data_IF_049681216261
#
_entry.id   IF_049681216261
#
_cell.length_a   1.000
_cell.length_b   1.000
_cell.length_c   1.000
_cell.angle_alpha   90.00
_cell.angle_beta   90.00
_cell.angle_gamma   90.00
#
_symmetry.space_group_name_H-M   'P 1'
#
loop_
_entity.id
_entity.type
_entity.pdbx_description
1 polymer ?
#
# COMPACT_ATOMS: atom_id res chain seq x y z
N UNK A 1 -34.45 6.34 40.03
CA UNK A 1 -34.05 5.41 38.45
C UNK A 1 -34.03 6.11 37.47
N UNK A 2 -33.03 7.49 36.97
CA UNK A 2 -32.44 7.42 35.41
C UNK A 2 -31.36 8.04 35.33
N UNK A 3 -30.21 7.41 36.07
CA UNK A 3 -28.84 7.51 36.11
C UNK A 3 -28.32 6.28 34.87
N UNK A 4 -28.72 5.17 35.51
CA UNK A 4 -27.87 3.86 34.22
C UNK A 4 -28.61 3.94 33.07
N UNK A 5 -29.66 4.07 32.71
CA UNK A 5 -30.17 4.68 31.53
C UNK A 5 -29.84 5.48 30.36
N UNK A 6 -28.83 6.23 30.85
CA UNK A 6 -28.30 7.00 29.94
C UNK A 6 -26.46 6.89 29.80
N UNK A 7 -26.18 6.58 30.57
CA UNK A 7 -24.92 5.49 30.65
C UNK A 7 -24.72 4.31 29.69
N UNK A 8 -25.41 3.39 29.43
CA UNK A 8 -26.08 2.36 28.68
C UNK A 8 -25.74 2.47 27.37
N UNK A 9 -26.60 3.82 27.23
CA UNK A 9 -27.27 4.52 25.63
C UNK A 9 -25.77 5.47 25.21
N UNK A 10 -25.02 5.56 26.07
CA UNK A 10 -23.79 6.82 24.96
C UNK A 10 -22.61 5.47 24.68
N UNK A 11 -22.48 4.43 25.73
CA UNK A 11 -21.36 3.59 25.56
C UNK A 11 -21.98 2.58 24.24
N UNK A 12 -23.19 2.02 23.39
CA UNK A 12 -23.49 1.47 22.09
C UNK A 12 -23.08 2.61 20.94
N UNK A 13 -22.81 3.71 21.08
CA UNK A 13 -22.62 4.80 19.75
C UNK A 13 -21.01 4.83 19.38
N UNK A 14 -20.29 4.17 20.49
CA UNK A 14 -18.91 4.57 20.19
C UNK A 14 -17.97 3.41 19.72
N UNK A 15 -18.67 2.16 19.36
CA UNK A 15 -17.99 1.32 18.85
C UNK A 15 -18.65 0.36 17.46
N UNK A 16 -18.41 1.52 15.93
CA UNK A 16 -18.86 0.91 14.56
C UNK A 16 -17.84 1.99 14.12
N UNK A 17 -16.69 2.09 13.87
CA UNK A 17 -15.99 2.27 12.66
C UNK A 17 -15.91 1.07 12.14
N UNK A 18 -17.11 1.06 10.92
CA UNK A 18 -16.84 -0.27 9.93
C UNK A 18 -15.83 -0.12 9.45
N UNK A 19 -14.74 -0.76 9.52
CA UNK A 19 -13.86 -1.34 8.58
C UNK A 19 -14.60 -2.32 7.46
N UNK A 20 -14.07 -1.30 6.18
CA UNK A 20 -14.77 -1.57 4.74
C UNK A 20 -13.69 -2.35 4.36
N UNK A 21 -13.55 -3.52 4.53
CA UNK A 21 -12.31 -4.97 3.53
C UNK A 21 -12.94 -4.58 2.39
N UNK A 22 -12.53 -3.92 1.09
CA UNK A 22 -12.33 -4.00 -0.14
C UNK A 22 -11.51 -5.21 -0.87
N UNK A 23 -12.53 -6.32 -1.43
CA UNK A 23 -11.35 -6.75 -1.96
C UNK A 23 -10.90 -6.32 -3.33
N UNK A 24 -9.21 -7.07 -3.37
CA UNK A 24 -7.95 -6.66 -3.78
C UNK A 24 -8.69 -6.45 -5.62
N UNK A 25 -9.34 -7.47 -5.72
CA UNK A 25 -10.07 -7.13 -7.48
C UNK A 25 -10.95 -6.48 -7.94
N UNK A 26 -11.25 -5.47 -6.69
CA UNK A 26 -12.35 -4.12 -6.76
C UNK A 26 -11.54 -2.79 -6.55
N UNK A 27 -10.26 -2.77 -6.24
CA UNK A 27 -10.00 -1.66 -6.39
C UNK A 27 -10.08 -1.09 -7.12
N UNK A 28 -10.62 0.06 -7.57
CA UNK A 28 -10.59 0.85 -9.08
C UNK A 28 -9.06 1.53 -8.90
N UNK A 29 -8.42 1.54 -10.19
CA UNK A 29 -7.19 2.62 -10.53
C UNK A 29 -7.54 3.92 -10.37
N UNK A 30 -6.18 4.37 -9.30
CA UNK A 30 -6.52 5.90 -9.22
C UNK A 30 -6.46 7.14 -10.19
N UNK A 31 -7.53 7.63 -10.71
CA UNK A 31 -7.78 8.39 -11.90
C UNK A 31 -6.55 9.55 -11.89
N UNK A 32 -6.21 9.70 -12.68
CA UNK A 32 -4.76 10.66 -12.78
C UNK A 32 -5.23 11.83 -13.15
N UNK A 33 -4.83 13.07 -12.20
CA UNK A 33 -5.41 14.50 -12.35
C UNK A 33 -4.99 15.11 -13.79
N UNK A 34 -5.99 16.05 -14.02
CA UNK A 34 -5.36 16.77 -15.56
C UNK A 34 -4.29 17.61 -15.49
N UNK A 35 -3.21 18.12 -15.82
CA UNK A 35 -2.38 18.72 -15.74
C UNK A 35 -2.66 19.69 -15.76
N UNK A 36 -2.52 20.85 -15.01
CA UNK A 36 -2.75 22.29 -14.83
C UNK A 36 -1.58 22.91 -15.06
N UNK A 37 -0.36 23.05 -14.40
CA UNK A 37 1.01 23.31 -14.38
C UNK A 37 1.80 22.55 -15.86
N UNK A 38 2.88 23.61 -15.84
CA UNK A 38 4.12 23.30 -16.77
C UNK A 38 4.51 21.95 -16.41
N UNK A 39 4.66 21.68 -15.15
CA UNK A 39 5.27 20.73 -14.24
C UNK A 39 4.64 19.26 -14.52
N UNK A 40 3.37 19.42 -14.11
CA UNK A 40 2.40 18.17 -14.54
C UNK A 40 2.79 18.24 -15.87
N UNK A 41 2.54 18.97 -16.74
CA UNK A 41 2.25 18.36 -18.36
C UNK A 41 3.82 17.77 -18.31
N UNK A 42 5.09 18.15 -17.92
CA UNK A 42 6.08 17.71 -18.03
C UNK A 42 6.23 16.14 -17.61
N UNK A 43 5.82 16.46 -16.67
CA UNK A 43 6.03 14.72 -15.72
C UNK A 43 4.69 13.45 -16.66
N UNK A 44 3.43 14.23 -16.97
CA UNK A 44 3.16 13.19 -18.24
C UNK A 44 3.97 13.04 -19.03
N UNK A 45 4.23 13.91 -19.94
CA UNK A 45 5.09 14.20 -21.54
C UNK A 45 6.45 12.88 -20.72
N UNK A 46 6.96 12.89 -20.12
CA UNK A 46 8.40 12.21 -19.40
C UNK A 46 8.10 11.28 -18.58
N UNK A 47 6.83 10.32 -18.28
CA UNK A 47 6.41 9.49 -17.43
C UNK A 47 7.50 8.41 -17.81
N UNK A 48 8.18 7.85 -16.86
CA UNK A 48 9.02 7.10 -17.13
C UNK A 48 8.41 5.94 -17.10
N UNK A 49 8.86 5.02 -18.67
CA UNK A 49 8.12 3.85 -19.14
C UNK A 49 8.58 2.43 -18.22
N UNK A 50 8.05 2.04 -17.68
CA UNK A 50 8.24 0.52 -17.31
C UNK A 50 7.32 -0.63 -17.85
N UNK A 51 8.24 -1.45 -18.47
CA UNK A 51 8.11 -2.69 -18.96
C UNK A 51 8.85 -4.04 -18.23
N UNK A 52 7.89 -4.88 -16.90
CA UNK A 52 8.16 -6.85 -16.05
C UNK A 52 6.83 -7.45 -16.44
N UNK A 53 7.84 -8.61 -17.25
CA UNK A 53 6.92 -9.59 -17.80
C UNK A 53 6.00 -10.06 -17.07
N UNK A 54 5.13 -11.29 -18.03
CA UNK A 54 4.12 -11.97 -17.76
C UNK A 54 4.21 -13.31 -17.30
N UNK A 55 4.54 -13.68 -16.58
CA UNK A 55 4.83 -14.87 -15.15
C UNK A 55 4.90 -14.19 -14.39
N UNK A 56 3.98 -13.61 -13.38
CA UNK A 56 3.96 -12.71 -11.83
C UNK A 56 5.54 -13.47 -10.85
N UNK A 57 6.32 -12.61 -10.84
CA UNK A 57 7.77 -13.25 -9.85
C UNK A 57 7.79 -11.93 -9.11
N UNK A 58 8.37 -11.87 -8.00
CA UNK A 58 8.73 -10.86 -7.05
C UNK A 58 10.35 -11.15 -7.10
N UNK A 59 10.46 -12.33 -7.61
CA UNK A 59 12.61 -12.11 -7.97
C UNK A 59 12.19 -13.31 -8.48
N UNK A 60 13.16 -12.99 -10.21
CA UNK A 60 13.85 -13.94 -10.90
C UNK A 60 13.00 -15.15 -11.73
N UNK A 61 12.57 -15.21 -12.67
CA UNK A 61 12.83 -16.22 -14.11
C UNK A 61 12.49 -15.44 -14.96
N UNK A 62 13.00 -16.11 -16.35
CA UNK A 62 13.99 -15.12 -17.30
C UNK A 62 13.13 -15.10 -18.70
N UNK A 63 13.92 -14.36 -19.59
CA UNK A 63 13.31 -14.48 -21.13
C UNK A 63 12.19 -14.14 -21.75
N UNK A 64 11.58 -12.85 -20.52
CA UNK A 64 10.62 -12.10 -21.12
C UNK A 64 10.72 -10.68 -21.13
N UNK A 65 10.49 -9.46 -21.37
CA UNK A 65 10.11 -8.33 -21.16
C UNK A 65 8.51 -8.02 -20.75
N UNK A 66 8.85 -7.99 -19.68
CA UNK A 66 8.15 -6.37 -19.25
C UNK A 66 6.55 -5.44 -19.02
N UNK A 67 5.94 -5.56 -18.59
CA UNK A 67 5.11 -4.22 -18.11
C UNK A 67 5.67 -4.20 -16.09
N UNK A 68 5.72 -2.75 -15.89
CA UNK A 68 6.51 -2.40 -14.32
C UNK A 68 4.91 -1.16 -14.18
N UNK A 69 4.97 -1.14 -12.64
CA UNK A 69 4.21 -0.11 -11.83
C UNK A 69 3.99 0.82 -11.33
N UNK A 70 3.47 1.67 -11.31
CA UNK A 70 3.64 2.73 -10.93
C UNK A 70 4.29 2.65 -8.94
N UNK A 71 5.26 3.33 -8.85
CA UNK A 71 6.01 3.41 -7.76
C UNK A 71 6.10 4.47 -6.92
N UNK A 72 5.69 4.20 -5.82
CA UNK A 72 5.82 4.84 -4.58
C UNK A 72 6.93 4.39 -3.57
N UNK A 73 7.30 5.51 -3.23
CA UNK A 73 8.65 5.51 -2.66
C UNK A 73 8.34 5.45 -0.87
N UNK A 74 8.77 4.71 -0.02
CA UNK A 74 8.51 4.49 1.70
C UNK A 74 8.32 5.85 2.24
N UNK A 75 8.94 6.79 1.71
CA UNK A 75 8.80 8.43 2.11
C UNK A 75 7.58 9.29 1.32
N UNK A 76 7.20 8.60 0.56
CA UNK A 76 5.90 8.85 -0.24
C UNK A 76 4.53 8.86 0.36
N UNK A 77 4.52 7.60 1.14
CA UNK A 77 3.35 6.87 1.48
C UNK A 77 3.14 7.63 3.02
N UNK A 78 1.47 8.22 2.97
CA UNK A 78 1.34 8.48 4.09
C UNK A 78 1.72 7.94 5.64
N UNK A 79 1.43 8.62 6.74
CA UNK A 79 1.83 7.44 7.51
C UNK A 79 0.83 6.39 8.13
N UNK A 80 -0.56 7.10 7.90
CA UNK A 80 -1.35 5.96 7.98
C UNK A 80 -0.99 4.52 6.96
N UNK A 81 -0.54 4.72 5.29
CA UNK A 81 -0.34 3.97 4.60
C UNK A 81 0.64 2.78 5.40
N UNK A 82 1.98 3.92 6.52
CA UNK A 82 3.35 3.04 6.57
C UNK A 82 2.80 2.68 7.87
N UNK A 83 1.95 2.60 8.78
CA UNK A 83 1.33 2.68 10.24
C UNK A 83 1.03 0.43 9.79
N UNK A 84 0.30 1.02 8.66
CA UNK A 84 -1.19 -0.67 7.67
C UNK A 84 0.60 -1.36 7.44
N UNK A 85 1.04 -0.52 6.69
CA UNK A 85 2.27 -1.90 6.24
C UNK A 85 3.19 -2.33 6.97
N UNK A 86 3.58 -1.31 8.19
CA UNK A 86 4.15 -2.38 9.40
C UNK A 86 3.42 -3.15 10.70
N UNK A 87 2.12 -3.32 10.45
CA UNK A 87 1.27 -3.81 11.19
C UNK A 87 1.37 -5.47 10.76
N UNK A 88 2.23 -6.09 11.30
CA UNK A 88 2.05 -7.84 11.02
C UNK A 88 1.30 -8.28 10.93
N UNK A 89 0.10 -8.08 11.78
CA UNK A 89 -0.94 -8.90 11.34
C UNK A 89 -1.90 -8.29 10.47
N UNK A 90 -2.18 -7.42 9.58
CA UNK A 90 -2.36 -7.16 8.45
C UNK A 90 -2.54 -8.06 7.12
N UNK A 91 -1.43 -9.05 7.38
CA UNK A 91 -1.17 -9.70 5.86
C UNK A 91 -0.50 -11.17 6.18
N UNK A 92 -1.75 -11.55 7.44
CA UNK A 92 -1.51 -12.49 7.74
C UNK A 92 0.14 -13.57 7.64
N UNK A 93 0.12 -14.60 6.71
CA UNK A 93 1.10 -15.07 6.63
C UNK A 93 1.88 -14.36 5.71
N UNK A 94 1.71 -13.65 5.17
CA UNK A 94 2.74 -12.91 3.95
C UNK A 94 3.30 -11.97 4.80
N UNK A 95 4.74 -11.47 4.60
CA UNK A 95 5.51 -10.42 5.18
C UNK A 95 5.32 -9.10 4.36
N UNK A 96 5.79 -7.94 4.57
CA UNK A 96 6.13 -7.16 4.29
C UNK A 96 7.76 -6.53 4.60
N UNK A 97 8.39 -7.05 2.78
CA UNK A 97 10.01 -6.96 3.14
C UNK A 97 10.94 -6.03 3.17
N UNK A 98 9.79 -4.55 3.32
CA UNK A 98 10.41 -3.17 3.03
C UNK A 98 10.06 -2.27 4.09
N UNK A 99 9.34 -3.15 5.34
CA UNK A 99 8.22 -2.47 6.43
C UNK A 99 9.94 -1.92 7.21
N UNK A 100 9.42 -1.28 8.35
CA UNK A 100 10.27 -0.64 9.45
C UNK A 100 11.16 -2.39 10.36
N UNK A 101 10.17 -3.27 10.41
CA UNK A 101 10.56 -4.52 10.97
C UNK A 101 11.55 -5.14 10.22
N UNK A 102 11.38 -5.48 8.90
CA UNK A 102 11.92 -6.37 8.02
C UNK A 102 12.93 -5.72 7.13
N UNK A 103 13.21 -4.29 6.50
CA UNK A 103 13.90 -4.26 5.59
C UNK A 103 15.75 -4.25 6.13
N UNK A 104 15.95 -4.20 7.15
CA UNK A 104 17.35 -4.39 7.42
C UNK A 104 17.75 -5.74 7.54
N UNK A 105 17.25 -6.86 7.87
CA UNK A 105 16.91 -8.61 7.84
C UNK A 105 16.94 -8.30 6.47
N UNK A 106 16.33 -8.31 5.44
CA UNK A 106 16.25 -8.19 4.53
C UNK A 106 17.60 -7.73 3.58
N UNK A 107 18.01 -6.72 3.54
CA UNK A 107 19.05 -6.22 3.00
C UNK A 107 20.21 -7.19 3.50
N UNK A 108 20.52 -7.25 4.82
CA UNK A 108 21.74 -8.50 5.25
C UNK A 108 21.25 -10.19 4.55
N UNK A 109 20.30 -10.60 3.98
CA UNK A 109 19.77 -11.77 3.44
C UNK A 109 20.05 -11.39 1.92
N UNK A 110 19.70 -10.10 1.71
CA UNK A 110 20.20 -10.15 -0.21
C UNK A 110 21.59 -9.87 -0.49
N UNK A 111 22.69 -9.70 0.52
CA UNK A 111 23.94 -9.33 0.37
C UNK A 111 24.30 -10.71 -0.80
N UNK A 112 24.94 -10.54 -1.80
CA UNK A 112 25.43 -11.58 -2.82
C UNK A 112 26.79 -12.09 -1.72
N UNK A 113 26.70 -13.01 -1.85
CA UNK A 113 28.50 -13.70 -1.61
C UNK A 113 29.15 -14.00 -2.60
#
# INVERSE_FOLDING_TARGET
MKLRAFATTLFAALIACASATVDHDKIEPIPQPEPVTISEKAAIKFKPQLSTSNIACVFSCPMENGEYQDLVMWEQLTDAARAALNNGDSFGKAEVPFSDEHFEDHLAEAWPL
#
